data_IF_056629410532
#
_entry.id   IF_056629410532
#
_cell.length_a   1.000
_cell.length_b   1.000
_cell.length_c   1.000
_cell.angle_alpha   90.00
_cell.angle_beta   90.00
_cell.angle_gamma   90.00
#
_symmetry.space_group_name_H-M   'P 1'
#
loop_
_entity.id
_entity.type
_entity.pdbx_description
1 polymer ?
#
# COMPACT_ATOMS: atom_id res chain seq x y z
N UNK A 1 -4.84 -49.77 43.25
CA UNK A 1 -4.07 -48.00 42.78
C UNK A 1 -3.79 -48.52 40.81
N UNK A 2 -5.22 -48.91 40.14
CA UNK A 2 -4.33 -48.88 39.19
C UNK A 2 -5.32 -47.96 37.92
N UNK A 3 -6.02 -47.10 38.87
CA UNK A 3 -7.03 -46.19 37.72
C UNK A 3 -6.27 -44.40 37.74
N UNK A 4 -5.36 -44.09 38.80
CA UNK A 4 -4.71 -43.28 38.36
C UNK A 4 -3.44 -43.05 37.33
N UNK A 5 -2.95 -43.64 36.74
CA UNK A 5 -2.05 -43.92 35.51
C UNK A 5 -3.23 -43.31 34.63
N UNK A 6 -4.41 -43.56 34.16
CA UNK A 6 -5.36 -43.68 33.20
C UNK A 6 -5.83 -42.56 32.89
N UNK A 7 -5.87 -41.24 33.77
CA UNK A 7 -6.53 -40.41 34.28
C UNK A 7 -5.04 -39.26 33.95
N UNK A 8 -3.91 -39.30 34.08
CA UNK A 8 -3.05 -39.15 33.08
C UNK A 8 -2.79 -38.84 32.05
N UNK A 9 -2.74 -40.10 31.11
CA UNK A 9 -2.83 -40.31 29.99
C UNK A 9 -3.83 -39.75 29.40
N UNK A 10 -4.98 -39.54 29.66
CA UNK A 10 -6.93 -38.90 29.37
C UNK A 10 -6.26 -37.75 29.37
N UNK A 11 -5.50 -37.08 30.51
CA UNK A 11 -5.41 -35.44 30.70
C UNK A 11 -4.09 -35.24 29.70
N UNK A 12 -2.95 -35.77 29.19
CA UNK A 12 -2.17 -35.78 28.60
C UNK A 12 -2.64 -35.38 26.60
N UNK A 13 -3.28 -36.40 26.68
CA UNK A 13 -3.98 -36.24 25.47
C UNK A 13 -4.55 -35.26 25.09
N UNK A 14 -5.84 -34.80 26.25
CA UNK A 14 -6.68 -33.51 26.18
C UNK A 14 -5.56 -32.44 26.09
N UNK A 15 -4.56 -32.12 26.45
CA UNK A 15 -3.56 -31.28 26.49
C UNK A 15 -3.15 -31.44 24.70
N UNK A 16 -2.83 -32.50 24.21
CA UNK A 16 -2.04 -32.47 23.09
C UNK A 16 -3.28 -31.94 21.76
N UNK A 17 -4.56 -32.32 22.17
CA UNK A 17 -5.69 -31.76 21.12
C UNK A 17 -5.64 -30.51 21.23
N UNK A 18 -5.39 -29.29 22.76
CA UNK A 18 -5.74 -28.18 22.80
C UNK A 18 -4.63 -27.33 22.17
N UNK A 19 -3.10 -28.23 22.16
CA UNK A 19 -2.54 -27.38 21.89
C UNK A 19 -2.41 -27.45 19.78
N UNK A 20 -3.09 -28.71 19.65
CA UNK A 20 -2.78 -28.92 18.20
C UNK A 20 -4.12 -28.16 17.51
N UNK A 21 -4.99 -27.64 18.09
CA UNK A 21 -6.07 -26.74 17.76
C UNK A 21 -5.56 -25.02 17.72
N UNK A 22 -4.26 -24.37 17.77
CA UNK A 22 -3.79 -23.90 17.75
C UNK A 22 -2.70 -23.19 16.46
N UNK A 23 -2.65 -24.26 15.81
CA UNK A 23 -1.67 -24.25 14.50
C UNK A 23 -2.87 -24.48 13.32
N UNK A 24 -4.13 -23.78 13.54
CA UNK A 24 -4.52 -23.19 11.95
C UNK A 24 -3.97 -21.39 11.75
N UNK A 25 -3.01 -22.03 11.32
CA UNK A 25 -2.60 -20.61 11.25
C UNK A 25 -3.36 -20.90 9.84
N UNK A 26 -4.25 -19.44 10.22
CA UNK A 26 -5.69 -18.34 9.13
C UNK A 26 -4.59 -19.00 7.76
N UNK A 27 -5.71 -19.76 6.70
CA UNK A 27 -5.22 -19.52 5.52
C UNK A 27 -4.63 -18.39 5.31
N UNK A 28 -3.63 -17.89 4.70
CA UNK A 28 -2.90 -16.53 4.44
C UNK A 28 -4.14 -16.75 3.10
N UNK A 29 -4.65 -15.29 2.42
CA UNK A 29 -5.67 -15.92 1.46
C UNK A 29 -4.47 -14.97 0.17
N UNK A 30 -4.02 -16.18 -0.28
CA UNK A 30 -3.08 -16.11 -1.47
C UNK A 30 -3.18 -15.59 -2.43
N UNK A 31 -3.00 -14.58 -2.94
CA UNK A 31 -3.84 -14.40 -4.68
C UNK A 31 -3.34 -15.10 -5.65
N UNK A 32 -4.34 -15.75 -6.44
CA UNK A 32 -3.94 -16.34 -8.09
C UNK A 32 -2.97 -15.33 -8.57
N UNK A 33 -1.59 -15.61 -8.77
CA UNK A 33 -0.93 -14.77 -9.59
C UNK A 33 -1.35 -15.41 -11.21
N UNK A 34 -1.02 -14.24 -11.96
CA UNK A 34 -0.76 -14.54 -13.84
C UNK A 34 0.78 -14.46 -14.15
N UNK A 35 1.50 -15.21 -14.83
CA UNK A 35 2.49 -14.68 -15.29
C UNK A 35 2.28 -13.29 -16.62
N UNK A 36 2.97 -12.02 -15.72
CA UNK A 36 3.34 -11.59 -17.06
C UNK A 36 4.52 -11.35 -17.37
N UNK A 37 4.69 -10.84 -18.52
CA UNK A 37 6.42 -10.68 -19.26
C UNK A 37 6.65 -9.01 -19.09
N UNK A 38 7.96 -9.08 -18.56
CA UNK A 38 8.52 -7.83 -18.13
C UNK A 38 7.77 -6.09 -18.88
N UNK A 39 7.91 -6.72 -20.54
CA UNK A 39 7.07 -5.55 -21.05
C UNK A 39 5.67 -5.22 -20.92
N UNK A 40 5.21 -6.53 -20.42
CA UNK A 40 3.47 -6.57 -20.60
C UNK A 40 2.99 -5.63 -19.28
N UNK A 41 3.97 -5.78 -18.14
CA UNK A 41 4.18 -5.15 -17.07
C UNK A 41 3.83 -3.53 -17.15
N UNK A 42 5.24 -3.63 -17.64
CA UNK A 42 5.20 -2.09 -17.94
C UNK A 42 4.57 -0.76 -18.77
N UNK A 43 4.06 -1.52 -19.78
CA UNK A 43 2.38 -1.36 -20.43
C UNK A 43 1.94 -1.00 -19.47
N UNK A 44 0.82 -2.10 -18.68
CA UNK A 44 -0.28 -2.19 -18.28
C UNK A 44 0.36 -1.15 -16.82
N UNK A 45 1.60 -0.72 -16.37
CA UNK A 45 1.46 0.39 -15.55
C UNK A 45 1.70 1.70 -16.32
N UNK A 46 2.29 1.88 -17.32
CA UNK A 46 2.14 3.13 -17.83
C UNK A 46 0.64 3.38 -18.67
N UNK A 47 -0.20 2.32 -18.90
CA UNK A 47 -1.48 2.86 -19.10
C UNK A 47 -2.34 3.22 -17.52
N UNK A 48 -2.43 2.31 -16.78
CA UNK A 48 -3.26 2.84 -15.21
C UNK A 48 -2.75 4.34 -14.75
N UNK A 49 -1.16 4.86 -15.06
CA UNK A 49 -0.68 6.25 -14.51
C UNK A 49 -1.60 6.90 -15.34
N UNK A 50 -1.92 6.64 -16.90
CA UNK A 50 -2.43 7.69 -17.59
C UNK A 50 -4.35 7.79 -17.24
N UNK A 51 -4.22 6.20 -16.75
CA UNK A 51 -6.08 6.74 -16.50
C UNK A 51 -6.64 7.46 -15.09
N UNK A 52 -5.28 7.36 -14.35
CA UNK A 52 -5.24 8.12 -12.77
C UNK A 52 -5.36 9.51 -13.11
N UNK A 53 -4.10 9.73 -14.20
CA UNK A 53 -4.21 11.17 -14.50
C UNK A 53 -5.26 11.79 -14.97
N UNK A 54 -6.01 11.25 -16.49
CA UNK A 54 -6.99 11.85 -16.76
C UNK A 54 -8.65 11.77 -15.82
N UNK A 55 -8.69 10.76 -15.05
CA UNK A 55 -9.26 10.66 -14.45
C UNK A 55 -9.66 11.89 -13.05
N UNK A 56 -8.09 11.99 -12.31
CA UNK A 56 -8.59 13.22 -11.70
C UNK A 56 -7.87 14.27 -11.68
N UNK A 57 -8.03 14.49 -13.25
CA UNK A 57 -8.12 15.82 -14.33
C UNK A 57 -9.51 16.12 -14.42
N UNK A 58 -10.10 15.08 -14.96
CA UNK A 58 -11.75 15.19 -15.55
C UNK A 58 -12.42 15.69 -14.10
N UNK A 59 -12.50 15.13 -13.03
CA UNK A 59 -13.11 15.19 -11.91
C UNK A 59 -12.53 16.33 -10.68
N UNK A 60 -11.57 17.28 -11.70
CA UNK A 60 -11.07 18.54 -10.92
C UNK A 60 -10.27 18.19 -9.37
N UNK A 61 -10.10 17.15 -9.08
CA UNK A 61 -9.27 16.63 -7.63
C UNK A 61 -8.30 17.19 -8.38
N UNK A 62 -6.79 17.53 -8.82
CA UNK A 62 -5.82 17.79 -8.80
C UNK A 62 -6.39 19.46 -8.20
N UNK A 63 -7.08 20.38 -8.79
CA UNK A 63 -7.26 21.60 -8.89
C UNK A 63 -7.55 22.38 -7.34
N UNK A 64 -8.33 20.38 -6.15
CA UNK A 64 -8.67 20.51 -4.98
C UNK A 64 -7.49 20.75 -4.30
N UNK A 65 -6.51 19.80 -4.69
CA UNK A 65 -5.16 19.17 -4.16
C UNK A 65 -3.95 20.50 -4.73
N UNK A 66 -4.24 21.17 -5.12
CA UNK A 66 -3.43 22.48 -5.66
C UNK A 66 -4.16 23.54 -4.98
N UNK A 67 -5.06 23.92 -4.50
CA UNK A 67 -5.48 24.66 -3.69
C UNK A 67 -5.37 24.19 -2.20
N UNK A 68 -5.61 23.03 -1.87
CA UNK A 68 -4.93 22.67 -0.27
C UNK A 68 -3.53 22.71 -0.36
N UNK A 69 -2.70 22.34 -1.12
CA UNK A 69 -0.95 22.54 -0.69
C UNK A 69 -1.13 23.82 -0.97
N UNK A 70 -1.64 24.99 -1.55
CA UNK A 70 -1.36 26.33 -1.49
C UNK A 70 -1.42 27.02 -0.12
N UNK A 71 -2.27 26.59 0.46
CA UNK A 71 -2.67 26.81 1.68
C UNK A 71 -2.19 26.36 2.63
N UNK A 72 -1.99 25.51 2.69
CA UNK A 72 -0.39 24.80 3.70
C UNK A 72 0.62 25.01 3.78
N UNK A 73 1.40 25.46 2.62
CA UNK A 73 2.28 25.97 1.95
C UNK A 73 2.83 27.29 2.40
N UNK A 74 1.40 28.13 2.43
CA UNK A 74 1.57 29.39 2.62
C UNK A 74 2.00 29.23 4.07
N UNK A 75 0.77 28.68 5.16
CA UNK A 75 0.82 28.41 6.39
C UNK A 75 2.03 27.90 6.90
N UNK A 76 2.87 27.48 6.33
CA UNK A 76 3.94 26.41 6.91
C UNK A 76 5.18 27.40 6.62
N UNK A 77 4.99 27.75 5.28
CA UNK A 77 6.42 28.41 4.87
C UNK A 77 6.33 29.85 4.01
N UNK A 78 5.11 30.64 4.54
CA UNK A 78 4.80 31.65 3.47
C UNK A 78 5.19 31.65 1.78
N UNK A 79 5.15 30.76 1.61
CA UNK A 79 5.21 30.60 0.24
C UNK A 79 4.73 29.36 -0.91
N UNK A 80 4.45 29.96 -2.05
CA UNK A 80 3.48 28.88 -3.17
C UNK A 80 4.47 27.53 -3.18
N UNK A 81 3.51 26.28 -3.49
CA UNK A 81 4.05 25.04 -3.97
C UNK A 81 4.99 25.47 -5.32
N UNK A 82 5.82 24.65 -5.58
CA UNK A 82 7.20 24.78 -6.54
C UNK A 82 6.54 23.90 -7.56
N UNK A 83 5.98 22.49 -7.66
CA UNK A 83 5.51 21.68 -8.37
C UNK A 83 3.55 21.70 -8.32
N UNK A 84 3.23 21.57 -9.33
CA UNK A 84 1.59 21.20 -9.22
C UNK A 84 1.50 19.74 -9.15
N UNK A 85 0.15 19.43 -8.78
CA UNK A 85 -0.02 17.86 -8.27
C UNK A 85 0.27 16.95 -9.27
N UNK A 86 -0.17 17.32 -10.59
CA UNK A 86 0.08 16.02 -11.40
C UNK A 86 1.60 15.82 -12.36
N UNK A 87 2.23 16.72 -11.93
CA UNK A 87 3.69 17.11 -11.96
C UNK A 87 4.28 15.96 -11.03
N UNK A 88 3.78 16.34 -9.74
CA UNK A 88 4.37 15.91 -8.50
C UNK A 88 3.81 14.03 -8.40
N UNK A 89 2.73 13.80 -8.94
CA UNK A 89 2.26 12.22 -9.65
C UNK A 89 3.06 11.60 -10.24
N UNK A 90 3.42 12.25 -11.54
CA UNK A 90 4.44 11.95 -12.48
C UNK A 90 5.85 11.61 -12.65
N UNK A 91 6.01 12.54 -11.48
CA UNK A 91 7.34 12.47 -11.05
C UNK A 91 7.62 11.17 -10.30
N UNK A 92 6.51 11.24 -9.30
CA UNK A 92 6.84 10.04 -8.35
C UNK A 92 6.85 8.54 -8.66
N UNK A 93 5.80 8.49 -9.71
CA UNK A 93 5.99 7.20 -10.33
C UNK A 93 7.17 6.72 -11.70
N UNK A 94 7.58 7.95 -12.08
CA UNK A 94 8.10 7.80 -12.74
C UNK A 94 9.61 7.23 -12.05
N UNK A 95 10.43 8.27 -11.06
CA UNK A 95 11.14 7.88 -10.10
C UNK A 95 11.26 6.51 -9.16
N UNK A 96 10.28 6.05 -9.29
CA UNK A 96 9.55 5.19 -8.36
C UNK A 96 9.66 3.77 -9.59
N UNK A 97 9.24 3.79 -10.81
CA UNK A 97 9.47 2.76 -11.44
C UNK A 97 11.50 2.83 -12.35
N UNK A 98 11.75 3.95 -12.27
CA UNK A 98 13.42 3.89 -12.44
C UNK A 98 13.80 3.27 -11.44
N UNK A 99 13.77 3.50 -10.55
CA UNK A 99 14.64 2.83 -9.37
C UNK A 99 14.03 1.35 -9.20
N UNK A 100 12.98 0.87 -8.71
CA UNK A 100 12.94 -0.60 -9.06
C UNK A 100 13.44 -1.19 -10.50
N UNK A 101 13.33 -0.80 -10.98
CA UNK A 101 13.81 -1.49 -12.50
C UNK A 101 16.16 -1.69 -12.12
N UNK A 102 16.45 -0.61 -11.40
CA UNK A 102 17.55 -0.59 -11.20
C UNK A 102 18.16 -1.87 -9.88
N UNK A 103 17.02 -1.80 -9.09
CA UNK A 103 17.35 -2.47 -7.86
C UNK A 103 16.98 -3.76 -7.87
N UNK A 104 15.95 -4.20 -8.61
CA UNK A 104 15.22 -5.59 -9.22
C UNK A 104 16.35 -6.62 -8.81
N UNK A 105 17.61 -6.77 -9.53
CA UNK A 105 18.85 -7.98 -9.91
C UNK A 105 19.26 -7.93 -8.40
N UNK A 106 19.14 -6.86 -7.70
CA UNK A 106 20.00 -7.16 -6.19
C UNK A 106 18.88 -7.57 -5.48
N UNK A 107 17.40 -7.66 -5.56
CA UNK A 107 16.60 -8.40 -4.91
C UNK A 107 17.23 -10.02 -4.70
N UNK A 108 17.48 -10.32 -5.80
CA UNK A 108 17.53 -11.88 -5.91
C UNK A 108 16.75 -12.69 -5.94
N UNK A 109 16.54 -14.04 -6.40
CA UNK A 109 15.63 -14.96 -6.09
C UNK A 109 14.89 -15.21 -4.51
N UNK A 110 15.30 -14.71 -4.00
CA UNK A 110 15.32 -14.98 -2.29
C UNK A 110 13.73 -14.33 -2.14
N UNK A 111 13.45 -13.61 -2.80
CA UNK A 111 12.05 -12.43 -2.32
C UNK A 111 10.64 -13.72 -2.81
N UNK A 112 10.79 -15.04 -2.51
CA UNK A 112 9.65 -15.87 -3.10
C UNK A 112 8.48 -16.00 -2.14
N UNK A 113 7.45 -15.45 -2.58
CA UNK A 113 6.26 -16.11 -2.71
C UNK A 113 4.61 -15.29 -1.52
N UNK A 114 5.10 -14.82 -0.51
CA UNK A 114 3.85 -14.47 -0.08
C UNK A 114 3.17 -13.15 -0.34
N UNK A 115 2.34 -13.23 -1.05
CA UNK A 115 1.44 -11.70 -1.12
C UNK A 115 0.83 -11.43 -0.08
N UNK A 116 0.39 -11.98 1.20
CA UNK A 116 -0.39 -12.09 2.06
C UNK A 116 -0.23 -10.79 3.02
N UNK A 117 -1.52 -10.32 3.39
CA UNK A 117 -1.69 -8.42 3.38
C UNK A 117 -0.92 -8.15 4.81
N UNK A 118 -0.59 -9.00 5.76
CA UNK A 118 -0.25 -9.01 7.47
C UNK A 118 1.13 -9.43 6.72
N UNK A 119 1.93 -10.02 5.85
CA UNK A 119 3.07 -10.21 5.67
C UNK A 119 4.02 -9.26 5.24
N UNK A 120 2.58 -8.42 4.21
CA UNK A 120 3.32 -7.49 3.68
C UNK A 120 3.61 -6.08 4.69
N UNK A 121 2.31 -5.55 5.61
CA UNK A 121 2.36 -4.90 6.43
C UNK A 121 3.61 -4.95 7.21
N UNK A 122 4.19 -5.94 7.73
CA UNK A 122 5.04 -6.03 8.99
C UNK A 122 6.61 -6.22 8.49
N UNK A 123 6.71 -6.60 7.44
CA UNK A 123 7.77 -6.33 6.25
C UNK A 123 7.75 -5.14 5.26
N UNK A 124 6.93 -4.48 5.59
CA UNK A 124 7.19 -3.15 4.56
C UNK A 124 8.37 -2.53 4.31
N UNK A 125 9.01 -2.21 5.27
CA UNK A 125 10.34 -1.52 5.32
C UNK A 125 11.48 -2.10 4.20
N UNK A 126 11.06 -3.78 4.13
CA UNK A 126 11.69 -4.71 3.21
C UNK A 126 11.19 -4.54 1.94
N UNK A 127 9.68 -4.34 1.77
CA UNK A 127 8.78 -4.83 0.86
C UNK A 127 8.68 -3.31 -0.11
N UNK A 128 8.32 -2.07 0.29
CA UNK A 128 8.27 -0.87 -0.19
C UNK A 128 9.23 -0.56 -0.89
N UNK A 129 10.55 -0.91 -0.38
CA UNK A 129 11.83 -0.94 -1.04
C UNK A 129 12.04 -1.53 -2.77
N UNK A 130 10.73 -2.00 -2.89
CA UNK A 130 11.35 -3.16 -3.62
C UNK A 130 10.23 -3.55 -4.91
N UNK A 131 9.09 -2.72 -4.75
CA UNK A 131 7.88 -2.71 -5.59
C UNK A 131 7.22 -1.55 -5.85
N UNK A 132 7.87 -0.30 -5.48
CA UNK A 132 7.52 0.90 -6.21
C UNK A 132 6.85 1.80 -5.57
N UNK A 133 6.86 1.81 -4.00
CA UNK A 133 6.02 2.66 -3.54
C UNK A 133 7.10 3.34 -2.58
N UNK A 134 8.69 2.24 -2.41
CA UNK A 134 9.40 3.17 -1.36
C UNK A 134 10.14 4.32 -1.58
N UNK A 135 9.95 4.79 -3.27
CA UNK A 135 10.48 5.94 -3.55
C UNK A 135 9.89 7.06 -3.06
N UNK A 136 8.93 6.86 -2.63
CA UNK A 136 7.72 7.84 -2.14
C UNK A 136 8.40 8.31 -0.87
N UNK A 137 9.57 7.65 -0.47
CA UNK A 137 10.02 7.63 0.97
C UNK A 137 11.35 8.93 0.78
N UNK A 138 12.19 8.17 -0.07
CA UNK A 138 13.86 8.98 -0.75
C UNK A 138 13.59 9.94 -1.69
N UNK A 139 12.77 10.33 -2.27
CA UNK A 139 12.78 11.48 -3.52
C UNK A 139 11.65 12.60 -3.28
N UNK A 140 10.68 12.36 -2.09
CA UNK A 140 10.05 13.29 -2.02
C UNK A 140 9.93 14.33 -0.72
N UNK A 141 9.49 15.96 -1.08
CA UNK A 141 9.67 16.87 -0.47
C UNK A 141 8.12 17.01 0.09
N UNK A 142 8.33 17.51 1.56
CA UNK A 142 7.04 18.24 1.85
C UNK A 142 5.64 18.28 0.92
N UNK A 143 6.05 18.61 -0.02
CA UNK A 143 4.79 19.33 -1.62
C UNK A 143 4.22 17.75 -1.66
N UNK A 144 5.12 16.54 -1.63
CA UNK A 144 4.05 15.48 -1.68
C UNK A 144 3.14 14.97 -1.03
N UNK A 145 3.79 14.77 0.63
CA UNK A 145 3.31 14.61 1.70
C UNK A 145 2.15 15.26 1.81
N UNK A 146 2.19 16.64 1.71
CA UNK A 146 0.85 17.48 1.48
C UNK A 146 -0.03 16.91 0.40
N UNK A 147 0.49 16.81 -0.88
CA UNK A 147 -0.48 16.31 -2.07
C UNK A 147 -1.21 14.93 -1.11
N UNK A 148 -0.59 14.34 -0.43
CA UNK A 148 -1.17 12.87 -0.03
C UNK A 148 -2.05 13.00 1.22
N UNK A 149 -1.89 13.64 1.83
CA UNK A 149 -2.84 14.08 3.26
C UNK A 149 -4.12 14.66 2.59
N UNK A 150 -4.17 15.13 1.28
CA UNK A 150 -5.12 15.75 0.92
C UNK A 150 -6.29 14.38 0.75
N UNK A 151 -5.76 13.61 0.33
CA UNK A 151 -7.11 12.42 0.30
C UNK A 151 -7.25 11.46 1.55
N UNK A 152 -6.58 12.54 3.10
CA UNK A 152 -7.12 11.96 4.04
C UNK A 152 -8.20 12.82 5.50
N UNK A 153 -8.16 13.62 4.26
CA UNK A 153 -9.09 15.04 4.79
C UNK A 153 -10.57 14.16 5.06
N UNK A 154 -11.40 14.75 5.89
CA UNK A 154 -12.87 14.43 6.06
C UNK A 154 -13.34 14.84 4.98
N UNK A 155 -14.27 14.16 4.35
CA UNK A 155 -14.82 14.02 3.28
C UNK A 155 -14.54 13.43 1.52
N UNK A 156 -13.23 13.16 2.03
CA UNK A 156 -12.65 12.45 1.12
C UNK A 156 -12.64 10.68 0.66
N UNK A 157 -13.51 10.47 1.52
CA UNK A 157 -13.09 8.61 1.81
C UNK A 157 -13.17 7.74 0.75
N UNK A 158 -14.26 8.33 -0.17
CA UNK A 158 -14.36 7.53 -1.70
C UNK A 158 -13.01 7.76 -2.28
N UNK A 159 -12.72 8.71 -2.40
CA UNK A 159 -11.59 9.29 -3.17
C UNK A 159 -10.44 8.73 -2.99
N UNK A 160 -9.75 8.54 -1.50
CA UNK A 160 -8.96 7.93 -0.80
C UNK A 160 -8.88 6.40 -1.27
N UNK A 161 -9.90 5.41 -0.99
CA UNK A 161 -10.30 3.95 -1.38
C UNK A 161 -9.94 4.17 -2.64
N UNK A 162 -10.63 4.92 -3.93
CA UNK A 162 -10.22 4.85 -4.99
C UNK A 162 -8.51 4.94 -5.29
N UNK A 163 -7.62 5.67 -4.94
CA UNK A 163 -6.66 6.23 -4.84
C UNK A 163 -5.94 4.78 -4.55
N UNK A 164 -6.33 4.13 -3.24
CA UNK A 164 -5.61 2.93 -2.51
C UNK A 164 -5.76 1.73 -3.42
N UNK A 165 -6.98 1.51 -4.02
CA UNK A 165 -7.13 0.42 -5.20
C UNK A 165 -6.12 0.56 -5.93
N UNK A 166 -6.16 1.89 -6.77
CA UNK A 166 -5.23 1.89 -8.33
C UNK A 166 -3.74 1.67 -7.35
N UNK A 167 -2.73 2.16 -6.48
CA UNK A 167 -1.30 2.18 -6.11
C UNK A 167 -1.43 0.27 -5.59
N UNK A 168 -2.79 -0.18 -4.76
CA UNK A 168 -2.38 -2.18 -5.21
C UNK A 168 -2.62 -2.34 -6.41
N UNK A 169 -3.43 -2.00 -7.57
CA UNK A 169 -3.46 -2.67 -8.49
C UNK A 169 -1.62 -2.47 -9.93
N UNK A 170 -1.48 -1.10 -9.33
CA UNK A 170 -0.28 -0.54 -9.47
C UNK A 170 1.14 -1.58 -9.37
N UNK A 171 0.93 -2.00 -7.93
CA UNK A 171 2.01 -2.64 -7.14
C UNK A 171 2.64 -4.09 -7.30
N UNK A 172 1.10 -5.07 -8.27
CA UNK A 172 0.64 -5.88 -8.06
C UNK A 172 -0.19 -6.24 -9.33
N UNK A 173 0.63 -5.73 -10.75
CA UNK A 173 -0.22 -6.44 -11.50
C UNK A 173 -0.46 -8.02 -12.14
N UNK A 174 0.98 -8.68 -11.73
CA UNK A 174 0.56 -9.95 -12.00
C UNK A 174 -0.82 -10.62 -11.37
N UNK A 175 -1.72 -10.07 -10.34
CA UNK A 175 -3.01 -10.36 -9.93
C UNK A 175 -4.23 -9.55 -10.77
N UNK A 176 -4.89 -10.42 -10.97
CA UNK A 176 -6.28 -10.54 -11.72
C UNK A 176 -7.31 -9.61 -11.05
N UNK A 177 -7.52 -8.74 -11.21
CA UNK A 177 -8.72 -8.35 -10.38
C UNK A 177 -10.24 -8.85 -10.71
N UNK A 178 -10.15 -9.98 -10.47
CA UNK A 178 -11.36 -10.77 -10.13
C UNK A 178 -12.26 -11.32 -8.58
N UNK A 179 -13.04 -12.23 -8.75
CA UNK A 179 -13.65 -12.41 -7.70
C UNK A 179 -13.60 -13.13 -6.76
N UNK A 180 -12.24 -13.94 -6.89
CA UNK A 180 -11.53 -14.79 -6.23
C UNK A 180 -10.43 -13.95 -5.28
N UNK A 181 -10.34 -12.72 -6.61
CA UNK A 181 -8.85 -12.26 -5.41
C UNK A 181 -9.47 -10.54 -4.67
N UNK A 182 -10.70 -10.67 -5.01
CA UNK A 182 -11.29 -9.68 -3.85
C UNK A 182 -10.80 -9.30 -2.83
N UNK A 183 -11.05 -10.19 -1.56
CA UNK A 183 -10.73 -9.91 -0.60
C UNK A 183 -9.61 -9.73 0.03
N UNK A 184 -8.44 -10.21 -1.11
CA UNK A 184 -7.48 -10.29 -0.91
C UNK A 184 -6.35 -8.70 -1.36
N UNK A 185 -7.67 -7.81 -1.99
CA UNK A 185 -7.35 -6.48 -2.69
C UNK A 185 -8.07 -5.54 -1.73
N UNK A 186 -9.10 -6.32 -1.04
CA UNK A 186 -9.85 -5.03 0.14
C UNK A 186 -8.86 -5.20 1.44
N UNK A 187 -8.65 -6.49 1.58
CA UNK A 187 -7.40 -6.33 3.13
C UNK A 187 -6.13 -5.77 2.55
N UNK A 188 -4.86 -5.80 1.27
CA UNK A 188 -4.01 -4.73 0.95
C UNK A 188 -4.71 -3.54 0.07
N UNK A 189 -5.40 -2.97 -0.01
CA UNK A 189 -6.15 -1.13 0.18
C UNK A 189 -5.93 -1.17 1.83
N UNK A 190 -6.48 -1.96 2.67
CA UNK A 190 -6.30 -1.48 3.94
C UNK A 190 -4.90 -1.35 4.84
N UNK A 191 -4.51 -2.27 4.35
CA UNK A 191 -2.69 -2.43 4.29
C UNK A 191 -2.15 -1.13 3.61
N UNK A 192 -2.29 -0.86 2.77
CA UNK A 192 -1.99 0.28 2.15
C UNK A 192 -2.24 1.59 2.17
N UNK A 193 -3.49 1.64 3.45
CA UNK A 193 -4.25 3.11 4.02
C UNK A 193 -3.36 3.54 5.39
N UNK A 194 -3.11 1.72 6.18
CA UNK A 194 -1.78 2.18 7.20
C UNK A 194 -0.80 3.12 7.37
N UNK A 195 0.19 2.31 5.73
CA UNK A 195 1.18 2.52 5.51
C UNK A 195 1.13 3.98 5.11
N UNK A 196 0.19 4.26 4.19
CA UNK A 196 0.26 5.69 3.58
C UNK A 196 0.06 6.77 4.84
N UNK A 197 -0.86 6.43 5.31
CA UNK A 197 -1.07 7.23 7.01
C UNK A 197 0.46 7.67 7.55
N UNK A 198 1.23 6.49 8.05
CA UNK A 198 2.67 6.65 8.70
C UNK A 198 3.70 7.08 7.95
N UNK A 199 3.62 6.59 6.70
CA UNK A 199 4.84 7.36 5.80
C UNK A 199 4.60 8.30 5.53
N UNK A 200 3.41 9.10 5.39
CA UNK A 200 3.51 10.51 4.77
C UNK A 200 3.23 11.38 5.67
N UNK A 201 3.27 11.05 7.02
CA UNK A 201 2.95 11.63 8.49
C UNK A 201 1.83 12.67 8.08
N UNK A 202 0.55 11.61 7.41
CA UNK A 202 -0.42 12.68 7.49
C UNK A 202 -0.98 13.16 8.70
N UNK A 203 -0.53 12.80 9.89
CA UNK A 203 -0.87 13.35 11.08
C UNK A 203 -0.44 15.16 11.12
N UNK A 204 0.87 15.32 10.54
CA UNK A 204 1.42 16.91 10.68
C UNK A 204 0.25 17.84 9.65
N UNK A 205 0.05 17.00 8.47
CA UNK A 205 -0.51 17.82 7.35
C UNK A 205 -2.16 17.37 7.32
N UNK A 206 -2.66 16.42 7.58
CA UNK A 206 -3.85 16.25 7.13
C UNK A 206 -5.45 16.14 8.68
N UNK A 207 -4.84 17.14 9.53
CA UNK A 207 -5.65 17.24 10.42
C UNK A 207 -5.22 18.58 11.08
N UNK A 208 -6.08 19.36 11.06
CA UNK A 208 -6.00 20.90 11.47
C UNK A 208 -5.64 20.76 13.13
N UNK A 209 -4.61 21.21 13.64
CA UNK A 209 -4.02 21.39 14.94
C UNK A 209 -5.14 22.41 15.52
N UNK A 210 -6.69 21.85 15.68
CA UNK A 210 -7.42 23.10 16.52
C UNK A 210 -8.08 22.45 17.18
N UNK A 211 -7.31 21.51 18.60
CA UNK A 211 -7.78 21.71 20.11
C UNK A 211 -6.72 21.53 20.76
#
# INVERSE_FOLDING_TARGET
MRNKRWFVVVFFLLMGCIFYSGNVHAQQNEPAVRFLSDTDRKVFRDKLIGDLIERYRDARVFDDINKYMTVKTEALHNRVPKKLPDILISDTFNKTQSLFEHTKGFIGKSFVTSYAPDNFEKNVHKYLWLKGIGFWALGIGEEHEMAFAYFYLPGNENLKEDLLREIVQYSFPEIPQNAENKEWYDEMVTVMGHLGYQIFSVKRFGVAENS
#
